data_IF_016790948953
#
_entry.id   IF_016790948953
#
_cell.length_a   1.000
_cell.length_b   1.000
_cell.length_c   1.000
_cell.angle_alpha   90.00
_cell.angle_beta   90.00
_cell.angle_gamma   90.00
#
_symmetry.space_group_name_H-M   'P 1'
#
loop_
_entity.id
_entity.type
_entity.pdbx_description
1 polymer ?
#
# COMPACT_ATOMS: atom_id res chain seq x y z
N UNK A 1 17.98 6.18 6.96
CA UNK A 1 18.55 5.18 6.26
C UNK A 1 17.96 4.89 4.87
N UNK A 2 16.84 4.20 4.43
CA UNK A 2 16.10 3.81 3.61
C UNK A 2 16.32 5.33 2.51
N UNK A 3 15.90 6.43 2.97
CA UNK A 3 15.77 7.54 1.81
C UNK A 3 17.06 7.62 1.71
N UNK A 4 18.49 7.26 2.02
CA UNK A 4 19.77 7.73 1.96
C UNK A 4 20.31 6.91 0.82
N UNK A 5 19.52 5.19 0.92
CA UNK A 5 19.77 4.59 0.24
C UNK A 5 18.83 4.24 -1.47
N UNK A 6 17.62 4.81 -0.97
CA UNK A 6 17.12 5.75 -2.23
C UNK A 6 17.76 6.72 -2.94
N UNK A 7 18.65 7.69 -2.89
CA UNK A 7 19.70 8.05 -3.31
C UNK A 7 20.64 7.88 -3.57
N UNK A 8 21.38 7.11 -3.04
CA UNK A 8 22.71 6.31 -3.30
C UNK A 8 22.67 5.37 -4.52
N UNK A 9 21.11 4.66 -4.62
CA UNK A 9 21.23 3.15 -5.53
C UNK A 9 19.58 3.82 -6.12
N UNK A 10 19.11 5.00 -7.16
CA UNK A 10 17.76 4.94 -7.42
C UNK A 10 17.32 3.72 -7.95
N UNK A 11 17.59 3.25 -8.84
CA UNK A 11 17.51 1.91 -9.63
C UNK A 11 17.19 1.07 -9.01
N UNK A 12 18.01 0.61 -8.16
CA UNK A 12 17.98 -0.91 -7.02
C UNK A 12 16.87 -0.71 -5.56
N UNK A 13 16.65 0.53 -5.03
CA UNK A 13 15.95 0.50 -3.96
C UNK A 13 14.83 1.41 -4.61
N UNK A 14 13.78 0.92 -4.11
CA UNK A 14 12.42 1.25 -4.26
C UNK A 14 11.67 1.51 -3.15
N UNK A 15 10.67 2.20 -2.70
CA UNK A 15 10.34 2.45 -1.65
C UNK A 15 8.73 2.50 -1.91
N UNK A 16 8.02 1.97 -1.63
CA UNK A 16 6.49 2.20 -1.92
C UNK A 16 5.74 2.41 -0.81
N UNK A 17 4.41 3.58 -0.52
CA UNK A 17 4.12 3.97 0.35
C UNK A 17 3.35 3.34 1.51
N UNK A 18 3.38 2.98 2.23
CA UNK A 18 2.44 2.30 3.59
C UNK A 18 1.43 3.26 3.95
N UNK A 19 0.36 2.79 4.98
CA UNK A 19 -0.82 3.75 5.56
C UNK A 19 0.22 3.97 6.56
N UNK A 20 0.97 3.54 7.23
CA UNK A 20 1.55 4.23 8.26
C UNK A 20 2.90 6.13 7.84
N UNK A 21 3.12 5.98 6.86
CA UNK A 21 3.03 7.15 5.88
C UNK A 21 2.65 8.25 5.71
N UNK A 22 1.40 8.26 6.69
CA UNK A 22 0.57 9.20 6.97
C UNK A 22 0.69 9.93 7.83
N UNK A 23 0.24 11.59 7.50
CA UNK A 23 0.16 12.27 8.61
C UNK A 23 -0.83 11.75 10.20
N UNK A 24 -1.72 11.23 10.28
CA UNK A 24 -3.11 11.11 10.68
C UNK A 24 -2.01 9.75 11.42
N UNK A 25 -2.06 8.70 10.91
CA UNK A 25 -1.34 7.57 11.46
C UNK A 25 -0.26 7.66 12.56
N UNK A 26 0.84 8.76 11.40
CA UNK A 26 1.89 8.41 12.16
C UNK A 26 2.39 9.57 13.08
N UNK A 27 1.35 10.56 13.70
CA UNK A 27 0.95 11.27 14.22
C UNK A 27 0.03 10.86 15.90
N UNK A 28 -0.54 9.87 15.45
CA UNK A 28 -0.98 8.52 16.72
C UNK A 28 -0.11 7.47 16.95
N UNK A 29 0.83 7.37 16.05
CA UNK A 29 1.29 6.23 16.70
C UNK A 29 3.16 6.53 16.81
N UNK A 30 3.13 7.44 17.45
CA UNK A 30 4.78 7.96 17.97
C UNK A 30 5.66 8.63 16.89
N UNK A 31 5.93 8.64 16.27
CA UNK A 31 6.80 8.82 14.77
C UNK A 31 6.84 10.96 14.48
N UNK A 32 5.67 11.44 15.11
CA UNK A 32 5.31 12.96 15.36
C UNK A 32 6.14 12.96 16.45
N UNK A 33 5.76 12.47 17.56
CA UNK A 33 6.41 12.65 18.94
C UNK A 33 8.69 12.29 18.48
N UNK A 34 9.06 11.20 18.05
CA UNK A 34 9.84 11.00 18.13
C UNK A 34 10.67 11.75 17.30
N UNK A 35 9.89 12.48 16.26
CA UNK A 35 10.66 13.69 15.36
C UNK A 35 11.10 14.99 16.35
N UNK A 36 9.42 15.05 17.18
CA UNK A 36 9.93 16.32 18.02
C UNK A 36 10.80 16.29 18.75
N UNK A 37 11.11 14.89 19.41
CA UNK A 37 12.01 15.03 20.68
C UNK A 37 13.44 15.04 20.48
N UNK A 38 13.66 13.94 18.98
CA UNK A 38 15.30 14.37 18.96
C UNK A 38 15.59 15.09 18.08
N UNK A 39 14.86 16.08 17.10
CA UNK A 39 15.11 16.93 16.68
C UNK A 39 13.77 17.81 16.70
N UNK A 40 13.23 18.29 15.64
CA UNK A 40 11.84 19.45 16.05
C UNK A 40 11.03 18.86 14.83
N UNK A 41 9.96 19.73 14.62
CA UNK A 41 8.34 19.52 14.37
C UNK A 41 8.68 19.80 12.78
N UNK A 42 9.63 20.65 12.19
CA UNK A 42 9.51 20.50 11.25
C UNK A 42 10.41 19.92 10.40
N UNK A 43 11.11 18.44 11.05
CA UNK A 43 12.19 17.62 10.33
C UNK A 43 10.91 16.42 9.97
N UNK A 44 9.92 16.48 10.80
CA UNK A 44 7.82 15.50 10.64
C UNK A 44 7.32 16.51 9.80
N UNK A 45 7.20 17.91 9.56
CA UNK A 45 6.32 17.74 7.94
C UNK A 45 7.12 17.30 6.76
N UNK A 46 8.72 17.85 6.74
CA UNK A 46 9.55 17.24 5.41
C UNK A 46 9.63 15.45 5.22
N UNK A 47 9.18 15.06 6.17
CA UNK A 47 8.98 13.74 6.24
C UNK A 47 7.42 13.11 5.73
N UNK A 48 6.39 14.44 5.87
CA UNK A 48 5.20 14.07 5.44
C UNK A 48 5.04 14.80 4.07
N UNK A 49 5.91 15.61 3.50
CA UNK A 49 5.95 15.75 2.12
C UNK A 49 6.50 14.58 1.33
N UNK A 50 7.67 14.24 1.70
CA UNK A 50 8.31 13.32 1.11
C UNK A 50 7.23 11.85 1.06
N UNK A 51 6.65 11.49 2.49
CA UNK A 51 5.63 10.40 2.55
C UNK A 51 4.55 10.87 1.07
N UNK A 52 4.03 11.97 1.30
CA UNK A 52 3.06 12.19 0.27
C UNK A 52 3.41 12.13 -0.99
N UNK A 53 5.03 11.72 -1.41
CA UNK A 53 5.62 11.80 -2.71
C UNK A 53 5.69 10.34 -3.14
N UNK A 54 5.18 9.47 -1.97
CA UNK A 54 5.73 7.85 -2.48
C UNK A 54 4.62 7.42 -3.64
N UNK A 55 5.85 6.34 -4.13
CA UNK A 55 4.45 5.40 -5.34
C UNK A 55 3.20 4.92 -4.28
N UNK A 56 2.53 4.39 -4.81
CA UNK A 56 1.57 3.74 -3.89
C UNK A 56 1.82 1.98 -4.71
N UNK A 57 1.91 1.71 -5.71
CA UNK A 57 2.25 0.30 -6.28
C UNK A 57 3.68 0.39 -6.91
N UNK A 58 3.97 -0.81 -7.52
CA UNK A 58 4.94 -0.62 -8.65
C UNK A 58 4.57 -2.54 -9.36
N UNK A 59 5.06 -2.23 -10.47
CA UNK A 59 4.30 -3.35 -11.62
C UNK A 59 5.83 -4.02 -11.86
N UNK A 60 6.65 -5.01 -11.88
CA UNK A 60 7.64 -6.36 -11.78
C UNK A 60 7.35 -7.13 -12.61
N UNK A 61 8.32 -6.42 -13.62
CA UNK A 61 8.16 -7.53 -15.23
C UNK A 61 7.21 -7.56 -16.04
N UNK A 62 6.33 -6.75 -15.92
CA UNK A 62 5.05 -6.71 -16.22
C UNK A 62 3.93 -7.55 -15.56
N UNK A 63 4.10 -8.44 -14.90
CA UNK A 63 3.49 -9.45 -14.24
C UNK A 63 3.29 -9.62 -12.18
N UNK A 64 3.97 -8.80 -11.69
CA UNK A 64 4.01 -8.78 -10.43
C UNK A 64 3.61 -7.77 -10.05
N UNK A 65 2.57 -7.23 -9.50
CA UNK A 65 2.16 -6.08 -8.85
C UNK A 65 2.19 -6.12 -7.32
N UNK A 66 3.06 -5.19 -6.88
CA UNK A 66 3.48 -4.71 -5.65
C UNK A 66 2.54 -3.76 -5.17
N UNK A 67 1.94 -3.30 -3.60
CA UNK A 67 1.11 -2.52 -2.99
C UNK A 67 1.82 -2.91 -1.57
N UNK A 68 0.90 -2.21 -0.38
CA UNK A 68 0.32 -2.16 0.65
C UNK A 68 -0.07 -3.33 1.39
N UNK A 69 -1.61 -2.78 0.90
CA UNK A 69 -2.30 -3.26 1.39
C UNK A 69 -2.96 -3.96 0.16
N UNK A 70 -3.99 -3.80 -0.76
CA UNK A 70 -4.65 -4.74 -1.53
C UNK A 70 -5.18 -4.52 -2.95
N UNK A 71 -6.30 -5.04 -3.20
CA UNK A 71 -6.71 -4.48 -4.64
C UNK A 71 -8.44 -3.51 -3.87
N UNK A 72 -8.75 -2.91 -4.58
CA UNK A 72 -9.73 -1.84 -4.43
C UNK A 72 -11.31 -1.97 -5.38
N UNK A 73 -12.67 -2.16 -4.65
CA UNK A 73 -13.43 -2.42 -5.78
C UNK A 73 -13.69 -0.55 -6.84
N UNK A 74 -12.98 -0.03 -7.08
CA UNK A 74 -12.57 0.91 -8.14
C UNK A 74 -11.64 0.81 -8.90
N UNK A 75 -10.58 -0.18 -8.69
CA UNK A 75 -9.63 -0.80 -9.09
C UNK A 75 -10.31 -1.38 -10.22
N UNK A 76 -10.23 -1.15 -11.59
CA UNK A 76 -10.82 -2.23 -12.70
C UNK A 76 -9.51 -2.15 -13.84
N UNK A 77 -8.19 -1.39 -13.45
CA UNK A 77 -7.01 -1.34 -14.71
C UNK A 77 -5.75 -0.61 -13.89
N UNK A 78 -4.80 -0.91 -13.99
CA UNK A 78 -3.49 -0.64 -13.86
C UNK A 78 -3.05 1.30 -14.16
N UNK A 79 -3.86 1.61 -15.23
CA UNK A 79 -3.64 2.79 -15.28
C UNK A 79 -4.33 3.74 -14.47
N UNK A 80 -4.88 3.62 -13.74
CA UNK A 80 -5.92 4.14 -12.66
C UNK A 80 -5.06 4.77 -11.60
N UNK A 81 -3.97 3.64 -11.29
CA UNK A 81 -2.89 3.55 -10.52
C UNK A 81 -2.19 4.97 -10.84
N UNK A 82 -1.93 4.56 -12.39
CA UNK A 82 -0.82 5.63 -12.61
C UNK A 82 -1.17 7.42 -13.26
N UNK A 83 -2.42 7.28 -13.14
CA UNK A 83 -3.37 8.20 -12.73
C UNK A 83 -3.50 9.48 -11.80
N UNK A 84 -3.08 8.26 -10.04
CA UNK A 84 -3.00 8.79 -8.96
C UNK A 84 -2.27 9.89 -8.76
N UNK A 85 -2.52 11.38 -8.79
CA UNK A 85 -1.60 12.81 -8.88
C UNK A 85 -0.40 12.44 -7.55
N UNK A 86 0.51 12.98 -7.42
CA UNK A 86 1.58 12.78 -6.57
C UNK A 86 2.23 14.53 -6.45
N UNK A 87 2.34 14.98 -5.39
CA UNK A 87 2.15 14.78 -3.79
C UNK A 87 0.88 14.49 -3.28
N UNK A 88 0.02 13.62 -2.14
CA UNK A 88 -1.88 13.58 -2.18
C UNK A 88 -1.35 13.32 -1.02
N UNK A 89 -2.00 13.32 0.12
CA UNK A 89 -2.76 12.74 1.75
C UNK A 89 -3.54 11.55 1.31
N UNK A 90 -3.36 10.97 2.42
CA UNK A 90 -4.51 9.65 2.24
C UNK A 90 -5.96 10.08 2.47
N UNK A 91 -6.99 9.91 1.35
CA UNK A 91 -8.16 10.31 1.87
C UNK A 91 -8.90 9.18 2.58
N UNK A 92 -10.29 9.50 3.79
CA UNK A 92 -10.78 8.78 4.26
C UNK A 92 -11.54 7.61 3.31
N UNK A 93 -11.53 7.59 2.43
CA UNK A 93 -11.78 6.27 1.42
C UNK A 93 -11.74 6.16 -0.38
N UNK A 94 -11.78 5.51 -1.24
CA UNK A 94 -11.89 5.11 -2.51
C UNK A 94 -10.41 4.58 -2.95
N UNK A 95 -9.71 4.53 -4.45
CA UNK A 95 -9.05 3.98 -4.68
C UNK A 95 -7.36 4.39 -3.87
N UNK A 96 -6.92 4.99 -3.05
CA UNK A 96 -5.76 5.53 -2.58
C UNK A 96 -6.05 5.03 -1.21
N UNK A 97 -7.10 5.08 -0.92
CA UNK A 97 -7.22 4.41 0.82
C UNK A 97 -7.25 3.26 0.73
N UNK A 98 -7.46 2.42 -0.55
CA UNK A 98 -7.41 0.98 -0.98
C UNK A 98 -6.81 0.12 -0.93
N UNK A 99 -6.13 0.86 -1.41
CA UNK A 99 -4.15 0.37 -2.31
C UNK A 99 -3.50 0.30 -1.02
N UNK A 100 -3.76 1.03 -0.06
CA UNK A 100 -3.17 0.98 1.07
C UNK A 100 -3.62 0.44 2.52
N UNK A 101 -4.72 0.23 2.44
CA UNK A 101 -5.68 -0.43 3.85
C UNK A 101 -6.82 -1.62 3.45
N UNK A 102 -6.80 -1.87 2.16
CA UNK A 102 -7.66 -3.39 2.32
C UNK A 102 -6.53 -4.37 2.49
N UNK A 103 -7.65 -5.51 2.92
CA UNK A 103 -7.10 -6.90 3.48
C UNK A 103 -7.61 -7.98 2.45
N UNK A 104 -6.77 -9.33 2.09
CA UNK A 104 -7.55 -9.97 1.69
C UNK A 104 -8.16 -11.36 2.70
N UNK A 105 -9.23 -11.55 2.54
CA UNK A 105 -10.17 -12.37 3.52
C UNK A 105 -10.42 -13.85 3.02
N UNK A 106 -9.68 -15.21 4.11
CA UNK A 106 -9.86 -16.30 3.84
C UNK A 106 -11.16 -17.23 3.19
N UNK A 107 -12.44 -16.51 3.22
CA UNK A 107 -13.11 -17.10 4.02
C UNK A 107 -14.31 -16.76 2.77
N UNK A 108 -14.11 -14.87 2.65
CA UNK A 108 -14.76 -14.37 1.57
C UNK A 108 -15.30 -14.58 0.39
N UNK A 109 -16.47 -14.66 -0.06
CA UNK A 109 -16.31 -14.44 -1.77
C UNK A 109 -16.73 -12.77 -2.20
N UNK A 110 -15.97 -12.68 -2.91
CA UNK A 110 -16.40 -11.12 -3.23
C UNK A 110 -15.95 -9.93 -2.52
N UNK A 111 -16.13 -8.88 -1.98
CA UNK A 111 -16.20 -7.59 -1.65
C UNK A 111 -16.96 -7.54 0.18
N UNK A 112 -15.96 -7.17 1.21
CA UNK A 112 -16.41 -7.12 2.44
C UNK A 112 -16.32 -5.73 3.09
N UNK A 113 -17.02 -5.46 4.41
CA UNK A 113 -16.40 -4.19 5.11
C UNK A 113 -15.05 -4.78 5.70
N UNK A 114 -14.44 -4.20 5.91
CA UNK A 114 -13.31 -4.26 6.90
C UNK A 114 -13.07 -4.24 8.25
N UNK A 115 -12.91 -5.03 9.14
CA UNK A 115 -12.70 -4.97 10.66
C UNK A 115 -11.74 -3.54 11.39
N UNK A 116 -10.97 -3.00 10.40
CA UNK A 116 -10.22 -2.08 10.83
C UNK A 116 -11.19 -0.65 10.78
N UNK A 117 -12.37 -0.87 10.10
CA UNK A 117 -13.07 0.24 10.27
C UNK A 117 -12.89 1.46 8.71
N UNK A 118 -11.88 0.91 8.36
CA UNK A 118 -11.45 1.52 6.72
C UNK A 118 -11.30 0.61 5.92
N UNK A 119 -11.18 1.23 4.13
CA UNK A 119 -11.52 0.33 3.56
C UNK A 119 -12.05 -0.80 3.46
N UNK A 120 -11.51 -1.67 2.55
CA UNK A 120 -12.26 -3.22 2.47
C UNK A 120 -11.94 -4.00 2.86
N UNK A 121 -12.46 -5.63 2.68
CA UNK A 121 -11.56 -6.64 2.36
C UNK A 121 -12.15 -7.38 1.07
N UNK A 122 -11.33 -8.48 0.65
CA UNK A 122 -11.57 -9.27 -0.89
C UNK A 122 -11.25 -10.80 -0.67
N UNK A 123 -12.04 -11.46 -1.24
CA UNK A 123 -11.56 -12.72 -1.60
C UNK A 123 -10.79 -13.46 -2.92
N UNK A 124 -10.71 -14.30 -2.35
CA UNK A 124 -9.70 -15.26 -3.33
C UNK A 124 -10.20 -14.97 -5.02
N UNK A 125 -11.34 -15.01 -4.86
CA UNK A 125 -12.46 -14.98 -6.62
C UNK A 125 -11.70 -13.38 -7.00
N UNK A 126 -11.67 -12.20 -6.31
CA UNK A 126 -11.55 -11.14 -6.82
C UNK A 126 -9.86 -10.76 -7.22
N UNK A 127 -9.03 -11.69 -6.34
CA UNK A 127 -7.64 -11.36 -6.78
C UNK A 127 -7.72 -12.32 -8.22
N UNK A 128 -8.17 -13.23 -8.40
CA UNK A 128 -8.06 -14.57 -9.43
C UNK A 128 -9.01 -13.65 -10.83
N UNK A 129 -9.92 -13.20 -10.70
CA UNK A 129 -10.41 -11.89 -11.74
C UNK A 129 -9.71 -10.68 -12.17
N UNK A 130 -8.95 -9.84 -11.17
CA UNK A 130 -8.27 -9.09 -11.47
C UNK A 130 -6.74 -9.36 -11.86
N UNK A 131 -6.16 -10.56 -11.66
CA UNK A 131 -5.14 -11.12 -12.29
C UNK A 131 -5.37 -11.64 -13.32
N UNK A 132 -6.45 -11.87 -14.13
CA UNK A 132 -7.09 -12.29 -15.48
C UNK A 132 -6.91 -11.55 -16.08
N UNK A 133 -7.98 -10.54 -15.73
CA UNK A 133 -8.39 -9.22 -16.77
C UNK A 133 -7.05 -8.31 -16.84
N UNK A 134 -5.86 -8.33 -16.21
CA UNK A 134 -5.15 -7.16 -16.30
C UNK A 134 -3.40 -8.18 -16.80
N UNK A 135 -4.08 -9.60 -16.93
CA UNK A 135 -2.49 -10.40 -17.43
C UNK A 135 -1.50 -10.56 -16.26
N UNK A 136 -2.21 -10.42 -15.37
CA UNK A 136 -0.84 -10.87 -13.85
C UNK A 136 -0.51 -12.15 -13.68
N UNK A 137 0.46 -12.44 -12.74
CA UNK A 137 0.75 -13.38 -12.30
C UNK A 137 0.60 -13.75 -10.70
N UNK A 138 0.78 -12.52 -10.22
CA UNK A 138 0.85 -12.27 -8.78
C UNK A 138 0.58 -10.87 -8.26
N UNK A 139 0.11 -10.63 -7.46
CA UNK A 139 0.10 -9.56 -6.44
C UNK A 139 0.79 -9.95 -5.38
N UNK A 140 1.59 -8.97 -5.03
CA UNK A 140 2.60 -8.95 -3.44
C UNK A 140 2.36 -7.99 -2.07
N UNK A 141 2.23 -7.92 -1.27
CA UNK A 141 1.65 -7.25 -0.14
C UNK A 141 2.13 -7.22 0.87
N UNK A 142 2.27 -6.32 1.78
CA UNK A 142 2.69 -5.94 2.95
C UNK A 142 2.32 -5.57 4.71
N UNK A 143 0.69 -5.69 4.57
CA UNK A 143 -0.01 -5.10 5.91
C UNK A 143 -0.51 -5.49 6.87
N UNK A 144 -0.23 -6.76 6.72
CA UNK A 144 -1.04 -7.93 7.40
C UNK A 144 0.51 -8.54 8.57
N UNK A 145 0.21 -8.63 9.92
CA UNK A 145 1.02 -9.19 10.63
C UNK A 145 0.85 -10.82 10.27
N UNK A 146 1.95 -11.67 9.95
CA UNK A 146 2.06 -13.20 9.89
C UNK A 146 2.72 -13.55 11.12
N UNK A 147 2.41 -15.10 11.88
CA UNK A 147 2.97 -15.96 12.55
C UNK A 147 4.07 -16.52 12.00
N UNK A 148 4.17 -16.53 10.31
CA UNK A 148 5.57 -17.10 9.47
C UNK A 148 5.70 -15.87 8.83
N UNK A 149 7.17 -15.59 8.41
CA UNK A 149 7.30 -14.05 7.58
C UNK A 149 6.71 -14.14 6.19
N UNK A 150 6.04 -15.05 5.50
CA UNK A 150 5.52 -14.90 4.57
C UNK A 150 4.02 -16.16 4.44
N UNK A 151 2.99 -15.89 3.47
CA UNK A 151 1.90 -16.57 3.48
C UNK A 151 1.98 -16.58 1.66
N UNK A 152 1.65 -17.87 1.08
CA UNK A 152 1.55 -17.86 0.05
C UNK A 152 -0.14 -18.43 0.03
N UNK A 153 -1.05 -17.75 -0.26
CA UNK A 153 -1.74 -18.06 -1.38
C UNK A 153 -1.91 -18.13 -2.94
N UNK A 154 -1.49 -19.35 -2.90
CA UNK A 154 -1.87 -20.00 -4.24
C UNK A 154 -3.15 -20.27 -4.18
N UNK A 155 -3.54 -19.60 -5.52
CA UNK A 155 -4.99 -19.54 -6.41
C UNK A 155 -4.75 -20.48 -7.73
N UNK A 156 -4.90 -21.76 -7.71
CA UNK A 156 -4.72 -22.45 -8.92
C UNK A 156 -5.77 -22.48 -9.77
N UNK A 157 -6.11 -22.15 -10.39
CA UNK A 157 -7.10 -22.49 -11.62
C UNK A 157 -7.47 -23.71 -11.92
#
# INVERSE_FOLDING_TARGET
LLLAYKIRYPDKVHLLRGNHEDAKINRIYGFYDECKRRFNVRLWKIFTDCFNSLPVAALIDEKILCMHGGLSPDLENLDQIREIERPTEIPDGGLLCDLLWSDPHPTNEGWADSDRGVSCTFGADIVADFLDKNDLDLICRGHQVLLSFLSWCSFRC
#
